data_IF_435523137002
#
_entry.id   IF_435523137002
#
_cell.length_a   1.000
_cell.length_b   1.000
_cell.length_c   1.000
_cell.angle_alpha   90.00
_cell.angle_beta   90.00
_cell.angle_gamma   90.00
#
_symmetry.space_group_name_H-M   'P 1'
#
loop_
_entity.id
_entity.type
_entity.pdbx_description
1 polymer ?
#
# COMPACT_ATOMS: atom_id res chain seq x y z
N UNK A 1 18.53 -6.53 8.63
CA UNK A 1 16.86 -6.25 8.56
C UNK A 1 16.22 -6.06 9.67
N UNK A 2 15.90 -4.20 9.68
CA UNK A 2 15.05 -3.82 11.10
C UNK A 2 14.14 -4.00 10.83
N UNK A 3 13.21 -3.84 12.05
CA UNK A 3 11.73 -4.11 12.32
C UNK A 3 10.77 -3.12 10.97
N UNK A 4 11.40 -1.97 10.87
CA UNK A 4 10.85 -1.02 9.79
C UNK A 4 11.12 -1.31 8.45
N UNK A 5 12.83 -1.48 7.94
CA UNK A 5 12.62 -2.49 6.77
C UNK A 5 11.54 -3.53 6.36
N UNK A 6 11.67 -4.57 7.23
CA UNK A 6 10.43 -5.84 7.24
C UNK A 6 9.01 -5.21 6.86
N UNK A 7 8.55 -3.81 7.99
CA UNK A 7 7.14 -3.07 7.63
C UNK A 7 7.14 -2.80 6.46
N UNK A 8 7.97 -1.92 5.45
CA UNK A 8 8.36 -1.05 4.24
C UNK A 8 8.22 -2.33 3.64
N UNK A 9 8.95 -3.54 3.54
CA UNK A 9 8.60 -4.76 2.47
C UNK A 9 7.57 -5.27 2.64
N UNK A 10 6.79 -5.27 3.75
CA UNK A 10 5.27 -6.16 3.68
C UNK A 10 4.06 -5.08 3.09
N UNK A 11 4.29 -3.85 3.25
CA UNK A 11 3.78 -2.78 2.83
C UNK A 11 3.40 -2.80 1.37
N UNK A 12 4.93 -3.00 0.88
CA UNK A 12 5.00 -3.07 -0.95
C UNK A 12 4.82 -4.35 -1.35
N UNK A 13 4.54 -5.55 -1.07
CA UNK A 13 4.14 -6.89 -0.81
C UNK A 13 2.46 -6.68 -0.80
N UNK A 14 1.84 -6.00 0.34
CA UNK A 14 0.28 -6.16 0.19
C UNK A 14 -0.07 -4.90 -1.15
N UNK A 15 0.45 -3.80 -0.99
CA UNK A 15 0.60 -3.22 -2.23
C UNK A 15 0.17 -3.83 -3.51
N UNK A 16 1.25 -4.86 -3.63
CA UNK A 16 1.11 -5.18 -4.76
C UNK A 16 0.27 -6.68 -5.15
N UNK A 17 0.39 -7.11 -4.03
CA UNK A 17 -0.88 -9.13 -4.02
C UNK A 17 -1.85 -8.12 -3.77
N UNK A 18 -2.67 -6.90 -3.30
CA UNK A 18 -3.72 -6.12 -3.17
C UNK A 18 -4.34 -6.09 -4.72
N UNK A 19 -3.24 -4.98 -5.28
CA UNK A 19 -3.77 -4.55 -6.18
C UNK A 19 -3.81 -4.88 -7.22
N UNK A 20 -3.21 -6.24 -7.45
CA UNK A 20 -3.08 -7.61 -8.45
C UNK A 20 -4.17 -8.20 -8.53
N UNK A 21 -4.97 -9.06 -7.12
CA UNK A 21 -6.08 -9.46 -6.86
C UNK A 21 -7.07 -8.20 -7.44
N UNK A 22 -7.47 -7.69 -7.16
CA UNK A 22 -8.30 -6.81 -7.84
C UNK A 22 -8.65 -6.49 -8.76
N UNK A 23 -7.19 -5.99 -9.27
CA UNK A 23 -7.46 -6.01 -11.01
C UNK A 23 -7.68 -7.28 -11.81
N UNK A 24 -7.19 -8.43 -11.41
CA UNK A 24 -7.23 -10.31 -11.93
C UNK A 24 -9.37 -10.03 -11.26
N UNK A 25 -9.33 -9.79 -10.41
CA UNK A 25 -11.15 -9.87 -9.78
C UNK A 25 -11.75 -9.12 -11.03
N UNK A 26 -11.45 -7.73 -10.72
CA UNK A 26 -12.21 -7.09 -12.09
C UNK A 26 -11.71 -7.66 -13.69
N UNK A 27 -11.12 -8.58 -14.22
CA UNK A 27 -11.21 -8.86 -15.25
C UNK A 27 -11.67 -10.21 -15.33
N UNK A 28 -12.22 -10.87 -14.39
CA UNK A 28 -13.01 -12.11 -14.24
C UNK A 28 -14.14 -12.24 -14.19
N UNK A 29 -14.48 -11.44 -13.07
CA UNK A 29 -15.67 -11.26 -12.77
C UNK A 29 -16.92 -10.14 -13.06
N UNK A 30 -15.83 -9.29 -13.43
CA UNK A 30 -16.92 -8.04 -14.25
C UNK A 30 -16.33 -6.93 -12.97
N UNK A 31 -16.37 -5.36 -13.52
CA UNK A 31 -16.89 -4.33 -13.08
C UNK A 31 -18.52 -4.38 -12.23
N UNK A 32 -18.89 -4.37 -11.24
CA UNK A 32 -19.96 -4.21 -10.61
C UNK A 32 -20.58 -2.45 -11.72
N UNK A 33 -22.17 -3.05 -12.34
CA UNK A 33 -22.40 -1.62 -12.99
C UNK A 33 -22.97 -0.90 -11.95
N UNK A 34 -23.00 -0.78 -10.58
CA UNK A 34 -23.31 0.51 -9.82
C UNK A 34 -22.57 0.65 -8.66
N UNK A 35 -22.74 1.98 -8.45
CA UNK A 35 -21.21 2.91 -7.76
C UNK A 35 -21.39 2.37 -6.35
N UNK A 36 -22.76 1.51 -5.68
CA UNK A 36 -22.26 0.88 -4.25
C UNK A 36 -21.94 -0.47 -4.50
N UNK A 37 -22.14 -1.34 -5.11
CA UNK A 37 -21.37 -2.73 -5.50
C UNK A 37 -20.10 -2.42 -6.10
N UNK A 38 -19.68 -1.54 -6.36
CA UNK A 38 -17.82 -1.01 -6.59
C UNK A 38 -17.34 -0.78 -5.59
N UNK A 39 -18.39 0.37 -4.60
CA UNK A 39 -17.65 0.37 -3.18
C UNK A 39 -17.54 -0.29 -2.24
N UNK A 40 -18.68 -1.16 -2.15
CA UNK A 40 -18.37 -1.88 -1.09
C UNK A 40 -17.85 -3.38 -1.19
N UNK A 41 -17.33 -3.72 -2.73
CA UNK A 41 -16.14 -4.64 -3.13
C UNK A 41 -14.74 -3.95 -2.89
N UNK A 42 -14.79 -2.15 -3.07
CA UNK A 42 -13.38 -1.42 -2.39
C UNK A 42 -13.33 -1.64 -0.60
N UNK A 43 -14.29 -1.33 0.18
CA UNK A 43 -14.29 -1.94 1.72
C UNK A 43 -13.53 -3.00 1.70
N UNK A 44 -14.43 -4.05 1.37
CA UNK A 44 -13.76 -5.42 1.03
C UNK A 44 -12.17 -5.75 1.07
N UNK A 45 -11.72 -5.21 0.09
CA UNK A 45 -10.59 -5.18 -0.62
C UNK A 45 -9.53 -4.36 0.15
N UNK A 46 -10.34 -3.22 0.67
CA UNK A 46 -9.31 -2.92 1.60
C UNK A 46 -9.21 -3.70 3.31
N UNK A 47 -10.48 -4.37 3.78
CA UNK A 47 -10.34 -4.79 4.38
C UNK A 47 -9.50 -6.21 4.38
N UNK A 48 -9.19 -6.90 3.16
CA UNK A 48 -8.67 -7.92 3.14
C UNK A 48 -7.15 -7.58 3.12
N UNK A 49 -6.70 -6.26 2.38
CA UNK A 49 -5.10 -5.31 2.72
C UNK A 49 -4.59 -5.68 4.10
N UNK A 50 -5.86 -5.24 4.79
CA UNK A 50 -5.25 -4.94 6.18
C UNK A 50 -4.58 -6.14 6.89
N UNK A 51 -5.74 -6.94 6.36
CA UNK A 51 -5.19 -8.84 6.93
C UNK A 51 -4.69 -9.25 6.67
N UNK A 52 -4.29 -8.99 5.14
CA UNK A 52 -2.77 -9.62 4.83
C UNK A 52 -1.61 -9.29 5.34
N UNK A 53 -1.97 -7.49 5.38
CA UNK A 53 -0.14 -7.12 6.21
C UNK A 53 -0.11 -7.28 7.65
N UNK A 54 -1.17 -7.45 8.30
CA UNK A 54 -1.11 -8.41 9.49
C UNK A 54 -0.68 -9.52 9.23
N UNK A 55 -1.14 -10.60 9.15
CA UNK A 55 -0.43 -11.95 8.66
C UNK A 55 0.95 -11.54 8.33
N UNK A 56 1.19 -11.24 7.03
CA UNK A 56 2.76 -10.81 6.35
C UNK A 56 3.26 -10.55 7.39
N UNK A 57 3.21 -9.52 8.23
CA UNK A 57 4.28 -9.38 9.46
C UNK A 57 4.71 -9.98 10.35
N UNK A 58 3.11 -10.63 10.97
CA UNK A 58 3.38 -12.23 11.65
C UNK A 58 4.61 -13.37 10.50
N UNK A 59 3.84 -13.49 9.49
CA UNK A 59 5.12 -14.98 9.39
C UNK A 59 6.39 -13.83 8.73
N UNK A 60 6.56 -12.69 8.13
CA UNK A 60 7.91 -12.31 8.47
C UNK A 60 8.64 -12.07 9.53
N UNK A 61 8.18 -11.85 10.53
CA UNK A 61 9.22 -12.41 11.37
C UNK A 61 9.36 -13.77 12.23
N UNK A 62 8.12 -14.67 12.06
CA UNK A 62 8.55 -16.24 11.98
C UNK A 62 9.62 -16.53 10.87
N UNK A 63 9.03 -15.94 10.18
CA UNK A 63 10.68 -16.66 8.94
C UNK A 63 11.80 -16.24 9.23
N UNK A 64 11.71 -15.17 9.96
CA UNK A 64 13.15 -14.32 10.24
C UNK A 64 13.99 -15.04 11.12
N UNK A 65 12.88 -15.06 12.16
CA UNK A 65 13.51 -15.83 13.30
C UNK A 65 14.50 -17.26 13.12
N UNK A 66 13.52 -18.12 11.75
CA UNK A 66 13.69 -19.15 11.70
C UNK A 66 15.08 -19.23 10.68
N UNK A 67 15.46 -18.37 10.23
CA UNK A 67 16.28 -18.16 8.92
C UNK A 67 17.66 -17.91 9.99
N UNK A 68 17.19 -16.78 10.77
CA UNK A 68 18.97 -16.41 11.76
C UNK A 68 19.28 -16.59 12.79
N UNK A 69 18.64 -18.08 13.34
CA UNK A 69 18.44 -18.88 14.21
C UNK A 69 18.32 -18.51 15.77
N UNK A 70 16.89 -17.44 15.28
CA UNK A 70 16.60 -16.70 16.77
C UNK A 70 17.22 -15.73 17.22
N UNK A 71 17.67 -14.76 16.07
CA UNK A 71 18.24 -14.02 16.26
C UNK A 71 16.97 -12.76 15.75
N UNK A 72 16.82 -11.99 17.29
CA UNK A 72 15.33 -10.98 17.00
C UNK A 72 16.12 -9.35 15.85
N UNK A 73 15.07 -8.84 15.03
CA UNK A 73 14.90 -7.90 14.18
C UNK A 73 15.52 -6.61 15.17
N UNK A 74 16.98 -6.14 14.81
CA UNK A 74 17.66 -5.07 15.49
C UNK A 74 16.66 -3.75 15.59
N UNK A 75 16.19 -3.49 16.81
CA UNK A 75 15.48 -2.60 17.48
C UNK A 75 16.65 -1.32 17.77
N UNK A 76 16.26 -0.56 16.84
CA UNK A 76 17.12 0.68 16.39
C UNK A 76 16.23 1.75 17.07
N UNK A 77 16.48 2.24 18.02
CA UNK A 77 16.18 3.74 18.32
C UNK A 77 15.80 4.89 17.36
N UNK A 78 14.89 5.03 17.28
CA UNK A 78 14.40 6.00 16.43
C UNK A 78 15.17 7.30 16.23
N UNK A 79 16.45 7.50 15.12
CA UNK A 79 16.81 8.01 15.12
C UNK A 79 16.72 9.29 14.37
N UNK A 80 17.38 10.43 14.42
CA UNK A 80 16.35 12.21 13.53
C UNK A 80 16.66 11.63 12.71
N UNK A 81 17.43 10.79 11.90
CA UNK A 81 17.23 10.42 10.36
C UNK A 81 16.23 9.09 10.20
N UNK A 82 15.31 8.54 11.13
CA UNK A 82 14.18 7.75 10.64
C UNK A 82 13.30 9.19 10.61
N UNK A 83 13.38 9.87 11.45
CA UNK A 83 12.14 11.21 11.56
C UNK A 83 12.70 11.49 9.73
N UNK A 84 13.86 11.54 9.20
CA UNK A 84 13.82 12.69 7.81
C UNK A 84 13.26 11.63 6.96
N UNK A 85 13.36 10.49 6.97
CA UNK A 85 13.19 9.33 5.88
C UNK A 85 11.86 9.12 5.69
N UNK A 86 11.01 8.99 7.16
CA UNK A 86 9.65 9.01 7.15
C UNK A 86 9.01 10.34 6.19
N UNK A 87 9.81 11.62 6.92
CA UNK A 87 8.88 12.74 6.39
C UNK A 87 9.13 12.59 4.72
N UNK A 88 10.57 12.59 4.36
CA UNK A 88 10.57 12.34 3.06
C UNK A 88 9.90 11.48 2.38
N UNK A 89 9.39 10.35 2.62
CA UNK A 89 8.19 9.13 2.06
C UNK A 89 7.17 9.64 2.16
N UNK A 90 6.72 10.38 3.45
CA UNK A 90 5.29 10.41 3.44
C UNK A 90 4.98 11.60 2.24
N UNK A 91 6.24 12.74 2.29
CA UNK A 91 5.90 13.63 0.84
C UNK A 91 5.90 12.97 -0.40
N UNK A 92 6.40 11.90 -0.82
CA UNK A 92 6.49 11.48 -1.66
C UNK A 92 4.92 10.32 -1.82
N UNK A 93 4.02 10.07 -1.15
CA UNK A 93 3.26 9.36 -1.02
C UNK A 93 1.97 10.23 -0.81
N UNK A 94 2.25 11.17 -0.20
CA UNK A 94 1.29 12.84 -0.14
C UNK A 94 1.01 13.15 -1.61
N UNK A 95 2.23 13.35 -2.41
CA UNK A 95 2.24 13.71 -3.64
C UNK A 95 1.22 12.84 -4.93
N UNK A 96 1.42 11.36 -4.87
CA UNK A 96 1.11 11.06 -5.39
C UNK A 96 -0.64 10.78 -4.88
N UNK A 97 -0.81 10.98 -3.74
CA UNK A 97 -2.39 11.02 -3.36
C UNK A 97 -2.98 12.02 -3.96
N UNK A 98 -2.56 13.05 -3.92
CA UNK A 98 -3.18 14.43 -4.26
C UNK A 98 -3.47 14.27 -5.61
N UNK A 99 -2.34 14.07 -6.52
CA UNK A 99 -2.05 13.96 -8.13
C UNK A 99 -3.28 13.54 -8.42
N UNK A 100 -3.43 11.86 -7.53
CA UNK A 100 -4.12 10.81 -7.98
C UNK A 100 -6.25 11.10 -7.71
N UNK A 101 -6.12 11.83 -6.54
CA UNK A 101 -7.79 11.90 -5.97
C UNK A 101 -7.58 13.28 -7.03
N UNK A 102 -6.56 14.34 -7.21
CA UNK A 102 -7.33 15.41 -8.10
C UNK A 102 -7.34 14.36 -9.54
N UNK A 103 -6.64 13.87 -9.92
CA UNK A 103 -7.40 13.26 -11.44
C UNK A 103 -8.61 12.53 -11.68
N UNK A 104 -8.91 11.80 -9.95
CA UNK A 104 -10.34 11.14 -9.91
C UNK A 104 -11.60 12.73 -9.88
N UNK A 105 -11.04 12.91 -9.33
CA UNK A 105 -12.29 14.29 -9.19
C UNK A 105 -12.14 15.21 -11.31
N UNK A 106 -11.40 15.42 -11.87
CA UNK A 106 -11.49 15.67 -13.07
C UNK A 106 -12.26 14.60 -13.64
N UNK A 107 -11.69 13.42 -13.53
CA UNK A 107 -12.30 12.37 -14.08
C UNK A 107 -14.14 12.30 -14.27
N UNK A 108 -14.37 12.66 -12.93
CA UNK A 108 -16.08 12.39 -12.35
C UNK A 108 -16.33 13.71 -13.06
N UNK A 109 -15.66 14.90 -13.08
CA UNK A 109 -16.24 16.10 -13.78
C UNK A 109 -16.47 16.13 -15.11
N UNK A 110 -15.50 15.18 -15.90
CA UNK A 110 -15.85 15.55 -17.27
C UNK A 110 -17.53 14.52 -17.38
N UNK A 111 -17.98 14.18 -16.67
CA UNK A 111 -19.16 12.83 -16.65
C UNK A 111 -18.53 11.46 -17.39
N UNK A 112 -17.68 11.25 -16.64
CA UNK A 112 -16.71 10.12 -17.16
C UNK A 112 -17.49 8.92 -16.36
N UNK A 113 -17.36 7.82 -16.46
CA UNK A 113 -17.29 6.53 -15.89
C UNK A 113 -17.84 6.66 -14.46
N UNK A 114 -18.87 6.80 -13.56
CA UNK A 114 -18.52 7.01 -12.23
C UNK A 114 -18.53 5.46 -11.42
N UNK A 115 -18.82 4.11 -11.92
CA UNK A 115 -18.62 3.31 -11.35
C UNK A 115 -16.82 2.45 -11.43
N UNK A 116 -16.40 3.24 -12.22
CA UNK A 116 -14.90 3.27 -11.46
C UNK A 116 -14.24 4.11 -11.10
N UNK A 117 -14.92 5.09 -10.07
CA UNK A 117 -14.60 5.83 -9.15
C UNK A 117 -13.84 5.27 -8.21
N UNK A 118 -14.81 4.61 -7.49
CA UNK A 118 -14.17 3.41 -6.05
C UNK A 118 -13.25 2.82 -6.62
N UNK A 119 -13.23 1.70 -8.32
CA UNK A 119 -11.48 1.32 -8.04
C UNK A 119 -10.56 2.31 -8.66
N UNK A 120 -10.66 3.55 -8.84
CA UNK A 120 -9.88 4.65 -9.35
C UNK A 120 -8.79 5.23 -7.69
N UNK A 121 -10.15 5.17 -6.91
CA UNK A 121 -9.72 5.61 -5.41
C UNK A 121 -8.95 4.68 -4.86
N UNK A 122 -9.25 3.37 -4.70
CA UNK A 122 -8.54 2.32 -4.08
C UNK A 122 -7.26 2.17 -4.64
N UNK A 123 -6.55 2.21 -6.24
CA UNK A 123 -5.69 2.22 -7.04
C UNK A 123 -4.67 3.12 -6.56
N UNK A 124 -5.35 4.42 -6.33
CA UNK A 124 -4.70 6.04 -6.02
C UNK A 124 -4.00 5.59 -4.51
N UNK A 125 -4.59 5.03 -3.61
CA UNK A 125 -4.77 4.67 -2.42
C UNK A 125 -3.57 3.79 -2.33
N UNK A 126 -3.05 2.89 -2.88
CA UNK A 126 -2.36 1.55 -3.18
C UNK A 126 -1.37 1.82 -3.81
N UNK A 127 -1.01 3.11 -4.82
CA UNK A 127 -0.30 3.56 -5.42
C UNK A 127 0.75 4.43 -4.33
N UNK A 128 -0.23 5.58 -4.06
CA UNK A 128 0.69 5.99 -2.72
C UNK A 128 1.34 5.54 -1.75
N UNK A 129 0.47 4.78 -0.55
CA UNK A 129 1.09 3.73 0.26
C UNK A 129 2.19 3.06 -0.22
N UNK A 130 2.01 2.52 -1.97
CA UNK A 130 3.17 1.60 -2.03
C UNK A 130 4.38 2.39 -2.94
N UNK A 131 4.14 3.86 -3.29
CA UNK A 131 5.19 4.67 -3.19
C UNK A 131 5.85 5.26 -1.87
N UNK A 132 5.26 4.96 -0.68
CA UNK A 132 5.77 5.46 0.40
C UNK A 132 6.62 4.60 1.22
N UNK A 133 5.79 3.17 0.95
CA UNK A 133 6.87 2.33 1.45
C UNK A 133 8.27 1.86 0.38
N UNK A 134 8.14 1.95 -0.75
CA UNK A 134 9.61 1.71 -1.50
C UNK A 134 10.62 3.27 -1.50
N UNK A 135 9.27 4.54 -1.37
CA UNK A 135 10.71 5.82 -0.47
C UNK A 135 11.01 4.93 0.40
N UNK A 136 10.41 4.88 1.93
CA UNK A 136 11.25 4.52 2.72
C UNK A 136 12.23 3.35 2.29
N UNK A 137 12.39 2.49 1.74
CA UNK A 137 13.24 0.75 1.38
C UNK A 137 14.48 2.22 0.26
N UNK A 138 14.12 3.00 -0.92
CA UNK A 138 15.19 3.55 -1.42
C UNK A 138 15.93 4.51 -0.01
N UNK A 139 15.13 4.99 0.25
CA UNK A 139 16.18 6.08 1.63
C UNK A 139 16.82 5.56 2.56
N UNK A 140 16.26 4.40 3.22
CA UNK A 140 17.22 3.14 3.98
C UNK A 140 18.47 3.02 3.78
N UNK A 141 18.31 2.51 2.33
CA UNK A 141 19.65 2.20 1.56
C UNK A 141 20.48 3.06 1.41
N UNK A 142 20.58 4.42 0.57
CA UNK A 142 21.00 5.60 0.37
C UNK A 142 21.54 6.26 1.88
N UNK A 143 20.72 6.76 2.49
CA UNK A 143 20.71 7.70 3.93
C UNK A 143 21.30 6.62 5.31
#
# INVERSE_FOLDING_TARGET
MTHKELEAWVMVLGAVVISGWVWWDATRNGVPADVSGAAWKMVWAIGYSILFNIVAMIVGHILFGIFTGGRELADEKADERDRLINGRAMRNGYFVLSIGVLGVLVWQGLGLSTELGPYALFGICMLAGGTYALSQLVYYRIS
#
